data_IF_961005184660
#
_entry.id   IF_961005184660
#
_cell.length_a   1.000
_cell.length_b   1.000
_cell.length_c   1.000
_cell.angle_alpha   90.00
_cell.angle_beta   90.00
_cell.angle_gamma   90.00
#
_symmetry.space_group_name_H-M   'P 1'
#
loop_
_entity.id
_entity.type
_entity.pdbx_description
1 polymer ?
#
# COMPACT_ATOMS: atom_id res chain seq x y z
N UNK A 1 42.96 -31.74 37.26
CA UNK A 1 41.90 -30.79 36.68
C UNK A 1 41.74 -30.60 35.50
N UNK A 2 43.05 -30.38 34.58
CA UNK A 2 43.02 -29.71 32.95
C UNK A 2 42.59 -30.96 31.93
N UNK A 3 42.25 -32.26 32.46
CA UNK A 3 41.38 -33.79 31.75
C UNK A 3 40.18 -33.16 31.23
N UNK A 4 39.74 -32.81 32.59
CA UNK A 4 37.92 -32.86 32.44
C UNK A 4 37.78 -31.67 32.31
N UNK A 5 38.03 -30.57 32.34
CA UNK A 5 37.87 -29.41 31.47
C UNK A 5 38.04 -29.53 30.05
N UNK A 6 39.05 -30.88 29.40
CA UNK A 6 38.95 -30.71 28.02
C UNK A 6 37.82 -31.13 27.30
N UNK A 7 37.19 -32.61 28.47
CA UNK A 7 36.25 -32.94 28.06
C UNK A 7 34.80 -32.94 28.41
N UNK A 8 34.63 -31.70 29.02
CA UNK A 8 33.10 -30.20 28.94
C UNK A 8 33.58 -30.38 27.70
N UNK A 9 34.24 -29.19 27.40
CA UNK A 9 34.36 -28.37 25.93
C UNK A 9 34.35 -29.01 25.01
N UNK A 10 34.97 -29.74 24.83
CA UNK A 10 34.67 -30.93 23.45
C UNK A 10 33.32 -31.47 23.32
N UNK A 11 32.83 -31.47 24.83
CA UNK A 11 31.28 -32.24 24.34
C UNK A 11 30.15 -30.93 24.21
N UNK A 12 30.56 -29.82 24.56
CA UNK A 12 30.27 -28.45 24.71
C UNK A 12 30.36 -27.82 22.60
N UNK A 13 31.81 -28.47 22.29
CA UNK A 13 31.85 -27.99 20.91
C UNK A 13 30.80 -28.99 20.43
N UNK A 14 30.71 -30.44 20.32
CA UNK A 14 30.06 -31.64 19.88
C UNK A 14 28.40 -31.11 19.88
N UNK A 15 27.76 -30.91 20.80
CA UNK A 15 26.35 -30.75 21.19
C UNK A 15 26.43 -28.94 20.35
N UNK A 16 27.30 -27.77 20.65
CA UNK A 16 27.24 -26.74 19.58
C UNK A 16 27.31 -27.24 17.83
N UNK A 17 28.42 -28.10 17.71
CA UNK A 17 28.19 -28.33 16.12
C UNK A 17 27.21 -29.18 15.47
N UNK A 18 26.31 -30.07 16.41
CA UNK A 18 25.55 -30.63 16.64
C UNK A 18 23.88 -30.06 16.07
N UNK A 19 24.13 -28.88 17.11
CA UNK A 19 22.81 -27.69 17.32
C UNK A 19 22.72 -27.08 15.93
N UNK A 20 24.05 -26.84 15.86
CA UNK A 20 24.39 -25.72 14.50
C UNK A 20 23.61 -27.13 12.84
N UNK A 21 24.16 -28.18 13.05
CA UNK A 21 24.39 -28.93 11.73
C UNK A 21 23.02 -29.46 11.71
N UNK A 22 22.03 -29.50 12.46
CA UNK A 22 20.50 -29.46 12.58
C UNK A 22 19.64 -28.20 12.33
N UNK A 23 20.40 -27.42 12.58
CA UNK A 23 19.39 -25.95 11.71
C UNK A 23 19.41 -25.54 10.42
N UNK A 24 20.84 -26.60 9.82
CA UNK A 24 20.39 -25.91 7.96
C UNK A 24 20.23 -27.72 7.66
N UNK A 25 19.17 -27.40 7.01
CA UNK A 25 18.88 -28.54 5.77
C UNK A 25 19.06 -28.14 4.58
N UNK A 26 19.75 -28.54 3.78
CA UNK A 26 19.96 -28.73 2.45
C UNK A 26 18.13 -28.66 1.41
N UNK A 27 18.11 -27.37 1.25
CA UNK A 27 17.15 -27.33 0.23
C UNK A 27 16.98 -27.72 -1.19
N UNK A 28 16.08 -28.87 -1.21
CA UNK A 28 15.56 -29.66 -2.32
C UNK A 28 14.53 -28.34 -3.45
N UNK A 29 14.54 -29.04 -4.84
CA UNK A 29 13.25 -28.60 -5.50
C UNK A 29 11.96 -28.35 -5.22
N UNK A 30 11.97 -29.57 -4.45
CA UNK A 30 10.47 -29.67 -3.36
C UNK A 30 9.95 -28.44 -2.84
N UNK A 31 11.00 -27.92 -2.30
CA UNK A 31 10.93 -27.00 -1.03
C UNK A 31 10.82 -25.20 -1.53
N UNK A 32 11.62 -25.52 -2.87
CA UNK A 32 11.64 -23.98 -3.72
C UNK A 32 9.90 -24.26 -4.22
N UNK A 33 9.05 -25.19 -4.63
CA UNK A 33 8.34 -25.47 -5.08
C UNK A 33 7.06 -25.70 -4.30
N UNK A 34 7.12 -25.63 -3.08
CA UNK A 34 6.43 -25.69 -2.04
C UNK A 34 6.12 -24.30 -1.71
N UNK A 35 7.25 -23.86 -1.43
CA UNK A 35 7.54 -22.09 -1.14
C UNK A 35 6.58 -21.23 -1.86
N UNK A 36 7.03 -21.50 -3.48
CA UNK A 36 6.62 -20.34 -4.33
C UNK A 36 5.33 -20.50 -4.17
N UNK A 37 4.51 -22.09 -4.33
CA UNK A 37 3.36 -22.81 -4.46
C UNK A 37 2.42 -20.93 -3.28
N UNK A 38 3.00 -21.77 -2.24
CA UNK A 38 2.35 -20.64 -0.97
C UNK A 38 1.75 -19.28 -0.97
N UNK A 39 3.29 -18.64 -1.82
CA UNK A 39 3.64 -17.22 -2.17
C UNK A 39 2.69 -16.67 -3.50
N UNK A 40 2.53 -17.33 -4.03
CA UNK A 40 1.64 -17.40 -5.66
C UNK A 40 0.27 -17.38 -5.40
N UNK A 41 -0.19 -18.46 -4.23
CA UNK A 41 -1.81 -18.74 -4.34
C UNK A 41 -1.98 -17.36 -3.05
N UNK A 42 -1.30 -16.74 -1.83
CA UNK A 42 -1.59 -15.78 -1.11
C UNK A 42 -1.46 -14.23 -2.12
N UNK A 43 -0.62 -14.39 -3.28
CA UNK A 43 -0.52 -13.14 -3.79
C UNK A 43 -1.75 -13.06 -4.69
N UNK A 44 -2.63 -14.34 -5.46
CA UNK A 44 -3.55 -14.38 -6.25
C UNK A 44 -4.79 -13.81 -5.11
N UNK A 45 -4.94 -14.17 -3.91
CA UNK A 45 -5.71 -13.75 -3.13
C UNK A 45 -6.29 -12.21 -3.21
N UNK A 46 -4.89 -11.91 -3.43
CA UNK A 46 -4.67 -10.35 -3.33
C UNK A 46 -5.18 -9.57 -4.62
N UNK A 47 -5.29 -10.50 -5.54
CA UNK A 47 -4.87 -9.99 -6.63
C UNK A 47 -4.00 -9.53 -7.43
N UNK A 48 -3.07 -10.12 -7.09
CA UNK A 48 -1.50 -10.02 -8.07
C UNK A 48 -1.43 -11.06 -8.54
N UNK A 49 -1.40 -11.39 -9.65
CA UNK A 49 -0.96 -12.06 -10.72
C UNK A 49 0.24 -12.29 -11.61
N UNK A 50 1.45 -11.90 -11.55
CA UNK A 50 2.47 -11.38 -11.66
C UNK A 50 3.35 -12.87 -11.36
N UNK A 51 4.81 -12.85 -12.10
CA UNK A 51 5.95 -13.90 -11.72
C UNK A 51 6.54 -13.83 -10.19
N UNK A 52 6.18 -14.97 -9.36
CA UNK A 52 7.24 -14.84 -8.02
C UNK A 52 8.24 -16.02 -8.31
N UNK A 53 9.37 -15.07 -8.46
CA UNK A 53 10.85 -15.98 -8.33
C UNK A 53 11.70 -15.78 -6.91
N UNK A 54 11.90 -16.77 -6.10
CA UNK A 54 13.09 -16.81 -5.50
C UNK A 54 14.25 -16.99 -5.60
N UNK A 55 14.90 -16.03 -4.90
CA UNK A 55 16.53 -15.75 -5.00
C UNK A 55 17.24 -16.33 -3.64
N UNK A 56 16.56 -16.35 -2.84
CA UNK A 56 16.97 -17.06 -1.13
C UNK A 56 16.19 -17.87 -0.55
N UNK A 57 16.21 -19.07 -0.34
CA UNK A 57 15.49 -20.09 0.64
C UNK A 57 16.09 -20.49 1.84
N UNK A 58 16.57 -20.77 2.93
CA UNK A 58 16.93 -21.52 4.08
C UNK A 58 15.31 -21.83 4.83
N UNK A 59 15.57 -23.00 5.53
CA UNK A 59 14.68 -23.40 6.52
C UNK A 59 15.66 -23.72 8.10
N UNK A 60 14.67 -23.53 9.15
CA UNK A 60 15.18 -23.54 10.67
C UNK A 60 14.48 -24.46 11.01
N UNK A 61 14.69 -25.51 12.03
CA UNK A 61 13.68 -26.24 12.98
C UNK A 61 13.31 -25.28 14.75
N UNK A 62 14.14 -24.42 15.26
CA UNK A 62 14.85 -23.64 16.27
C UNK A 62 13.49 -24.00 17.26
N UNK A 63 12.21 -23.48 16.69
CA UNK A 63 10.84 -23.11 17.66
C UNK A 63 10.16 -24.07 16.30
N UNK A 64 9.50 -23.13 15.75
CA UNK A 64 8.59 -23.91 14.50
C UNK A 64 9.22 -24.22 13.07
N UNK A 65 9.57 -25.38 12.30
CA UNK A 65 9.81 -25.85 11.22
C UNK A 65 9.45 -24.50 10.47
N UNK A 66 10.63 -23.63 10.11
CA UNK A 66 10.26 -22.33 9.17
C UNK A 66 11.09 -22.33 7.84
N UNK A 67 10.37 -22.03 6.40
CA UNK A 67 11.02 -21.56 5.58
C UNK A 67 11.34 -20.15 5.77
N UNK A 68 12.61 -19.26 5.64
CA UNK A 68 12.87 -18.02 5.36
C UNK A 68 13.36 -17.67 4.08
N UNK A 69 12.62 -17.07 3.24
CA UNK A 69 12.29 -16.80 1.84
C UNK A 69 12.68 -15.25 1.30
N UNK A 70 13.46 -15.05 0.64
CA UNK A 70 13.24 -13.79 0.37
C UNK A 70 13.08 -14.04 -1.53
N UNK A 71 12.20 -13.12 -1.73
CA UNK A 71 11.53 -13.40 -3.21
C UNK A 71 11.78 -12.51 -3.73
N UNK A 72 11.44 -12.10 -5.47
CA UNK A 72 11.52 -10.78 -6.30
C UNK A 72 9.58 -11.59 -6.85
N UNK A 73 8.88 -10.34 -6.91
CA UNK A 73 7.91 -10.38 -7.70
C UNK A 73 7.57 -9.71 -8.95
N UNK A 74 7.35 -10.16 -9.57
CA UNK A 74 7.27 -8.64 -11.14
C UNK A 74 6.26 -9.40 -11.88
N UNK A 75 5.44 -8.15 -12.31
CA UNK A 75 4.08 -8.22 -13.20
C UNK A 75 4.22 -6.60 -14.43
N UNK A 76 3.39 -7.25 -14.89
CA UNK A 76 3.49 -5.71 -16.26
C UNK A 76 1.97 -5.32 -15.60
N UNK A 77 2.33 -3.56 -15.66
CA UNK A 77 0.78 -2.99 -15.78
C UNK A 77 0.21 -2.76 -16.92
N UNK A 78 -0.99 -2.46 -16.66
CA UNK A 78 -1.65 -2.13 -18.20
C UNK A 78 -0.86 -1.57 -19.46
N UNK A 79 -0.39 -0.27 -18.93
CA UNK A 79 0.58 0.33 -19.62
C UNK A 79 2.08 -0.11 -20.07
N UNK A 80 2.14 -1.23 -19.75
CA UNK A 80 3.45 -2.74 -20.10
C UNK A 80 4.58 -1.57 -19.13
N UNK A 81 4.60 -1.12 -18.21
CA UNK A 81 5.54 -1.10 -17.33
C UNK A 81 5.86 -2.31 -16.79
N UNK A 82 7.43 -2.54 -16.32
CA UNK A 82 7.71 -3.66 -15.67
C UNK A 82 7.90 -3.44 -13.97
N UNK A 83 6.77 -3.66 -12.86
CA UNK A 83 6.77 -3.32 -11.28
C UNK A 83 7.59 -4.95 -11.31
N UNK A 84 8.35 -4.56 -9.84
CA UNK A 84 9.12 -5.23 -9.68
C UNK A 84 9.52 -4.87 -8.14
N UNK A 85 9.13 -5.69 -6.96
CA UNK A 85 8.74 -5.84 -5.37
C UNK A 85 9.94 -7.03 -5.54
N UNK A 86 10.43 -6.59 -4.34
CA UNK A 86 11.07 -7.36 -3.14
C UNK A 86 10.91 -7.24 -1.51
N UNK A 87 10.68 -8.81 -1.81
CA UNK A 87 9.75 -9.21 -0.29
C UNK A 87 10.84 -10.33 0.45
N UNK A 88 10.84 -10.01 1.87
CA UNK A 88 11.40 -10.71 2.88
C UNK A 88 10.08 -11.81 3.71
N UNK A 89 10.00 -13.05 3.93
CA UNK A 89 9.17 -13.62 4.57
C UNK A 89 9.58 -14.88 5.00
N UNK A 90 8.62 -15.31 5.99
CA UNK A 90 8.81 -16.56 7.10
C UNK A 90 7.42 -17.56 6.58
N UNK A 91 7.36 -18.81 6.38
CA UNK A 91 6.58 -19.60 5.96
C UNK A 91 6.75 -20.58 6.82
N UNK A 92 6.08 -21.05 7.48
CA UNK A 92 5.80 -22.23 8.71
C UNK A 92 5.50 -23.46 7.51
N UNK A 93 6.33 -24.32 8.30
CA UNK A 93 6.21 -26.34 7.07
C UNK A 93 4.93 -26.49 7.40
N UNK A 94 4.14 -26.42 8.55
CA UNK A 94 3.02 -26.56 8.23
C UNK A 94 1.86 -25.84 7.56
N UNK A 95 2.22 -25.02 7.31
CA UNK A 95 1.64 -24.56 5.81
C UNK A 95 0.72 -23.55 6.77
N UNK A 96 0.52 -22.92 7.36
CA UNK A 96 -0.59 -21.84 7.78
C UNK A 96 -0.02 -20.39 7.28
N UNK A 97 -0.56 -20.31 6.44
CA UNK A 97 0.29 -19.12 6.03
C UNK A 97 -1.33 -17.68 5.41
N UNK A 98 -2.24 -18.40 6.80
CA UNK A 98 -3.21 -17.04 6.31
C UNK A 98 -2.56 -16.06 6.75
N UNK A 99 -1.35 -15.78 7.03
CA UNK A 99 -0.49 -14.25 6.94
C UNK A 99 -0.71 -13.64 5.22
N UNK A 100 -1.56 -12.48 5.58
CA UNK A 100 -1.14 -11.63 4.32
C UNK A 100 0.25 -10.96 4.41
N UNK A 101 0.79 -11.39 5.66
CA UNK A 101 2.52 -11.17 5.29
C UNK A 101 3.22 -11.72 4.46
N UNK A 102 2.98 -12.33 3.75
CA UNK A 102 3.57 -13.34 2.98
C UNK A 102 3.48 -12.81 0.92
N UNK A 103 3.08 -11.78 1.06
CA UNK A 103 2.61 -10.92 -0.02
C UNK A 103 3.55 -9.87 -0.16
N UNK A 104 3.93 -9.54 -1.44
CA UNK A 104 4.86 -7.83 -1.50
C UNK A 104 3.99 -7.21 -0.62
N UNK A 105 4.73 -5.55 -0.71
CA UNK A 105 4.40 -4.02 -0.23
C UNK A 105 3.58 -3.56 -1.26
N UNK A 106 3.02 -4.86 -2.02
CA UNK A 106 2.40 -4.06 -3.63
C UNK A 106 1.06 -2.32 -3.50
N UNK A 107 0.65 -1.89 -2.53
CA UNK A 107 -0.13 -1.05 -1.98
C UNK A 107 0.93 0.62 -2.13
N UNK A 108 1.83 0.68 -1.52
CA UNK A 108 3.10 1.48 -1.73
C UNK A 108 3.29 2.20 -3.57
N UNK A 109 3.25 0.65 -3.91
CA UNK A 109 4.06 0.70 -5.32
C UNK A 109 3.31 0.65 -6.50
N UNK A 110 1.83 0.32 -6.35
CA UNK A 110 0.74 0.74 -7.17
C UNK A 110 0.70 2.21 -7.74
N UNK A 111 0.37 3.44 -6.96
CA UNK A 111 0.39 4.70 -7.64
C UNK A 111 2.15 5.44 -8.03
N UNK A 112 2.85 4.45 -7.70
CA UNK A 112 4.20 5.12 -8.49
C UNK A 112 4.55 4.61 -9.95
N UNK A 113 3.40 4.39 -10.48
CA UNK A 113 3.20 4.22 -11.93
C UNK A 113 3.86 5.51 -12.85
N UNK A 114 4.63 5.26 -14.23
CA UNK A 114 4.89 6.60 -14.65
C UNK A 114 3.84 7.20 -15.07
N UNK A 115 2.80 6.11 -15.51
CA UNK A 115 1.49 7.00 -16.06
C UNK A 115 0.98 7.92 -14.90
N UNK A 116 0.45 7.54 -13.60
CA UNK A 116 -0.12 8.01 -13.20
C UNK A 116 0.94 9.32 -12.34
N UNK A 117 1.95 9.07 -12.50
CA UNK A 117 3.32 10.40 -12.05
C UNK A 117 2.96 11.39 -12.94
N UNK A 118 2.79 11.02 -14.04
CA UNK A 118 2.75 11.92 -15.36
C UNK A 118 1.15 13.07 -15.40
N UNK A 119 0.63 12.45 -14.71
CA UNK A 119 -1.12 13.15 -14.43
C UNK A 119 -0.83 14.05 -13.30
N UNK A 120 -0.41 13.53 -11.94
CA UNK A 120 0.06 13.80 -10.79
C UNK A 120 0.85 15.13 -10.98
N UNK A 121 1.81 14.84 -12.02
CA UNK A 121 2.93 16.53 -12.41
C UNK A 121 2.13 17.40 -12.68
N UNK A 122 1.14 16.56 -14.23
CA UNK A 122 0.08 18.03 -15.02
C UNK A 122 -0.63 18.46 -14.11
N UNK A 123 -1.30 17.70 -13.22
CA UNK A 123 -2.44 18.88 -12.38
C UNK A 123 -1.53 19.46 -11.27
N UNK A 124 -0.68 18.87 -10.73
CA UNK A 124 0.27 19.69 -9.60
C UNK A 124 0.39 21.10 -10.66
N UNK A 125 1.03 21.11 -11.75
CA UNK A 125 1.41 22.03 -12.75
C UNK A 125 0.37 23.39 -12.97
N UNK A 126 -0.63 22.54 -12.78
CA UNK A 126 -2.07 22.97 -13.49
C UNK A 126 -2.54 23.83 -11.79
N UNK A 127 -2.18 23.45 -10.84
CA UNK A 127 -2.90 24.16 -9.73
C UNK A 127 -2.07 25.43 -8.83
N UNK A 128 -0.58 24.99 -9.63
CA UNK A 128 0.33 25.89 -9.07
C UNK A 128 0.05 27.38 -10.09
N UNK A 129 -0.30 27.36 -11.10
CA UNK A 129 -0.67 28.36 -11.31
C UNK A 129 -2.50 28.94 -11.06
N UNK A 130 -3.15 28.59 -10.49
CA UNK A 130 -3.98 29.10 -10.27
C UNK A 130 -3.61 29.94 -8.86
N UNK A 131 -4.26 31.20 -8.64
CA UNK A 131 -4.17 32.18 -7.81
C UNK A 131 -5.28 31.87 -6.52
N UNK A 132 -4.87 30.66 -6.04
CA UNK A 132 -6.23 30.35 -5.05
C UNK A 132 -5.65 30.86 -3.65
N UNK A 133 -4.70 31.23 -3.48
CA UNK A 133 -4.42 31.49 -1.93
C UNK A 133 -3.71 31.41 -0.64
N UNK A 134 -3.09 29.87 -1.77
CA UNK A 134 -2.86 28.65 -1.19
C UNK A 134 -1.49 28.45 -1.55
N UNK A 135 -0.18 28.63 -0.50
CA UNK A 135 0.82 28.14 -1.12
C UNK A 135 0.62 26.37 -1.53
N UNK A 136 0.74 25.74 -2.56
CA UNK A 136 0.37 24.67 -3.20
C UNK A 136 1.90 23.74 -3.24
N UNK A 137 2.26 22.73 -2.53
CA UNK A 137 3.56 22.49 -2.58
C UNK A 137 3.89 21.25 -3.18
N UNK A 138 2.29 20.42 -3.27
CA UNK A 138 2.36 19.17 -4.13
C UNK A 138 0.77 18.46 -4.07
N UNK A 139 0.82 17.98 -5.39
CA UNK A 139 -0.52 16.77 -5.61
C UNK A 139 -0.24 15.27 -5.80
N UNK A 140 -1.28 14.21 -5.21
CA UNK A 140 -0.66 13.38 -5.31
C UNK A 140 -2.44 12.33 -5.15
N UNK A 141 -2.23 11.23 -6.01
CA UNK A 141 -3.35 10.37 -5.38
C UNK A 141 -3.07 9.71 -4.22
N UNK A 142 -3.93 9.32 -3.33
CA UNK A 142 -4.01 8.50 -2.47
C UNK A 142 -4.76 7.28 -2.57
N UNK A 143 -4.42 6.20 -2.81
CA UNK A 143 -5.17 4.77 -2.88
C UNK A 143 -5.96 4.60 -1.50
N UNK A 144 -7.53 4.54 -1.79
CA UNK A 144 -8.57 4.51 -0.46
C UNK A 144 -8.58 2.95 -0.87
N UNK A 145 -7.25 2.81 0.44
CA UNK A 145 -7.42 0.72 1.20
C UNK A 145 -8.36 0.84 2.23
N UNK A 146 -8.91 2.03 2.39
CA UNK A 146 -9.94 2.16 3.67
C UNK A 146 -9.91 1.24 4.50
N UNK A 147 -9.73 2.00 5.67
CA UNK A 147 -9.93 1.38 7.32
C UNK A 147 -11.66 1.07 7.71
N UNK A 148 -12.56 1.66 7.35
CA UNK A 148 -13.58 1.74 6.94
C UNK A 148 -14.67 0.63 6.10
N UNK A 149 -15.41 -0.32 6.71
CA UNK A 149 -16.22 -1.13 5.80
C UNK A 149 -17.09 -0.79 4.50
N UNK A 150 -17.50 0.56 5.20
CA UNK A 150 -18.40 0.97 4.23
C UNK A 150 -17.88 1.72 3.22
N UNK A 151 -16.49 2.22 2.86
CA UNK A 151 -15.93 2.80 2.17
C UNK A 151 -15.56 1.98 0.72
N UNK A 152 -15.67 1.85 -0.89
CA UNK A 152 -15.56 1.52 -2.20
C UNK A 152 -14.12 1.79 -1.68
N UNK A 153 -13.40 0.41 -1.56
CA UNK A 153 -11.72 0.46 -1.86
C UNK A 153 -11.63 -0.83 -2.46
N UNK A 154 -9.79 -0.78 -2.99
CA UNK A 154 -9.58 -1.90 -3.81
C UNK A 154 -9.41 -3.17 -3.45
N UNK A 155 -9.67 -3.17 -1.96
CA UNK A 155 -9.35 -4.36 -1.17
C UNK A 155 -11.25 -5.24 -1.63
N UNK A 156 -11.74 -4.17 -1.48
CA UNK A 156 -13.57 -4.26 -1.37
C UNK A 156 -13.49 -5.29 -2.48
N UNK A 157 -13.06 -4.24 -3.92
CA UNK A 157 -13.35 -4.69 -5.08
C UNK A 157 -12.66 -5.87 -5.60
N UNK A 158 -11.39 -6.73 -4.58
CA UNK A 158 -10.99 -7.48 -5.14
C UNK A 158 -11.52 -8.74 -4.19
N UNK A 159 -11.84 -8.57 -3.21
CA UNK A 159 -12.69 -9.21 -2.25
C UNK A 159 -14.08 -9.65 -3.10
N UNK A 160 -14.89 -8.67 -3.61
CA UNK A 160 -16.22 -8.49 -4.38
C UNK A 160 -16.12 -9.82 -6.09
N UNK A 161 -15.22 -9.08 -6.46
CA UNK A 161 -14.91 -9.90 -7.76
C UNK A 161 -14.18 -11.59 -7.25
N UNK A 162 -13.74 -11.75 -6.52
CA UNK A 162 -13.20 -13.15 -5.84
C UNK A 162 -14.44 -13.87 -5.24
N UNK A 163 -15.18 -13.40 -4.44
CA UNK A 163 -16.73 -13.98 -3.65
C UNK A 163 -17.61 -14.11 -5.33
N UNK A 164 -17.82 -13.22 -5.82
CA UNK A 164 -18.78 -13.25 -7.26
C UNK A 164 -18.05 -14.42 -8.30
N UNK A 165 -17.19 -14.89 -7.91
CA UNK A 165 -16.77 -16.30 -8.89
C UNK A 165 -15.89 -15.66 -10.16
N UNK A 166 -15.74 -14.09 -10.48
CA UNK A 166 -15.21 -13.38 -11.05
C UNK A 166 -13.55 -13.69 -11.92
N UNK A 167 -13.82 -15.00 -12.10
CA UNK A 167 -12.09 -14.99 -12.34
C UNK A 167 -11.51 -14.17 -12.94
N UNK A 168 -11.83 -13.35 -13.44
CA UNK A 168 -11.84 -12.25 -14.54
C UNK A 168 -11.20 -11.08 -13.91
N UNK A 169 -10.70 -11.12 -12.64
CA UNK A 169 -10.09 -10.22 -11.57
C UNK A 169 -8.82 -9.82 -12.19
N UNK A 170 -8.45 -8.92 -13.07
CA UNK A 170 -7.03 -8.71 -14.10
C UNK A 170 -6.13 -8.61 -13.23
N UNK A 171 -6.64 -8.05 -11.77
CA UNK A 171 -5.20 -7.44 -10.71
C UNK A 171 -5.23 -6.11 -10.61
N UNK A 172 -4.45 -5.74 -9.21
CA UNK A 172 -4.42 -4.14 -9.01
C UNK A 172 -3.70 -3.11 -10.61
N UNK A 173 -2.13 -3.82 -11.13
CA UNK A 173 -2.06 -3.60 -11.89
C UNK A 173 -2.13 -2.96 -12.84
N UNK A 174 -3.32 -4.16 -13.24
CA UNK A 174 -3.57 -4.18 -14.90
C UNK A 174 -5.47 -3.14 -15.09
N UNK A 175 -5.71 -2.53 -14.25
CA UNK A 175 -6.70 -1.60 -14.09
C UNK A 175 -6.47 -0.11 -14.43
N UNK A 176 -6.89 0.43 -15.53
CA UNK A 176 -6.43 1.77 -15.85
C UNK A 176 -6.60 2.57 -14.87
N UNK A 177 -6.47 4.11 -14.86
CA UNK A 177 -6.14 5.00 -13.08
C UNK A 177 -7.29 5.31 -13.51
N UNK A 178 -7.87 5.99 -14.68
CA UNK A 178 -9.27 6.40 -15.08
C UNK A 178 -10.29 5.36 -14.28
N UNK A 179 -10.48 4.41 -14.39
CA UNK A 179 -11.10 3.33 -14.02
C UNK A 179 -11.37 3.89 -12.39
N UNK A 180 -10.11 3.80 -12.03
CA UNK A 180 -9.99 3.88 -10.13
C UNK A 180 -10.62 5.36 -9.82
N UNK A 181 -9.90 6.56 -10.27
CA UNK A 181 -10.51 7.48 -10.39
C UNK A 181 -12.67 7.33 -10.75
N UNK A 182 -12.93 7.17 -11.97
CA UNK A 182 -14.29 6.79 -12.07
C UNK A 182 -15.05 6.07 -10.64
N UNK A 183 -14.39 5.02 -10.13
CA UNK A 183 -15.31 4.42 -9.31
C UNK A 183 -14.96 4.83 -7.55
N UNK A 184 -14.43 5.92 -7.43
CA UNK A 184 -13.64 6.68 -6.34
C UNK A 184 -13.11 5.46 -5.36
N UNK A 185 -12.19 5.16 -6.04
CA UNK A 185 -11.25 3.87 -5.65
C UNK A 185 -9.85 4.95 -4.95
N UNK A 186 -9.62 5.99 -5.86
CA UNK A 186 -8.13 6.86 -5.36
C UNK A 186 -8.45 8.41 -5.24
N UNK A 187 -7.99 8.68 -3.69
CA UNK A 187 -8.45 10.16 -3.55
C UNK A 187 -7.44 11.24 -4.03
N UNK A 188 -7.99 12.17 -4.31
CA UNK A 188 -6.70 13.28 -5.11
C UNK A 188 -6.71 14.19 -3.40
N UNK A 189 -5.08 14.07 -3.52
CA UNK A 189 -4.82 15.38 -2.00
C UNK A 189 -4.35 15.96 -2.93
N UNK A 190 -4.35 17.57 -2.63
CA UNK A 190 -3.43 18.99 -2.77
C UNK A 190 -2.89 19.05 -1.34
N UNK A 191 -1.77 18.65 -1.71
CA UNK A 191 -0.97 19.19 -0.31
C UNK A 191 -0.34 20.75 -0.27
N UNK A 192 -0.81 21.27 0.83
CA UNK A 192 -0.31 22.48 1.16
C UNK A 192 1.15 22.64 1.66
N UNK A 193 1.68 23.75 1.75
CA UNK A 193 3.09 23.86 2.31
C UNK A 193 3.11 23.90 3.61
N UNK A 194 3.57 23.14 4.61
CA UNK A 194 3.82 22.83 6.00
C UNK A 194 4.06 24.08 6.50
N UNK A 195 5.24 24.91 6.14
CA UNK A 195 5.28 26.26 6.51
C UNK A 195 4.33 27.38 6.65
N UNK A 196 3.02 27.16 6.11
CA UNK A 196 2.26 28.20 5.67
C UNK A 196 0.89 27.97 7.06
N UNK A 197 0.86 29.17 7.87
CA UNK A 197 -0.31 29.34 8.65
C UNK A 197 -2.00 29.39 7.88
N UNK A 198 -2.57 28.17 7.81
CA UNK A 198 -3.72 28.48 7.16
C UNK A 198 -4.79 27.24 7.85
N UNK A 199 -6.05 28.18 8.04
CA UNK A 199 -6.86 27.94 8.34
C UNK A 199 -8.31 27.01 7.56
N UNK A 200 -9.00 26.35 8.01
CA UNK A 200 -9.76 25.61 7.36
C UNK A 200 -10.58 26.46 6.53
N UNK A 201 -11.18 27.67 6.92
CA UNK A 201 -11.86 28.83 6.16
C UNK A 201 -10.84 29.22 4.86
N UNK A 202 -9.42 29.37 4.91
CA UNK A 202 -8.74 29.54 3.87
C UNK A 202 -8.77 28.47 2.67
N UNK A 203 -8.75 27.24 3.18
CA UNK A 203 -8.95 25.90 2.53
C UNK A 203 -10.43 25.86 1.53
N UNK A 204 -11.32 26.20 2.44
CA UNK A 204 -12.56 26.76 1.90
C UNK A 204 -12.98 27.53 0.56
N UNK A 205 -12.05 28.52 1.25
CA UNK A 205 -12.19 29.95 0.23
C UNK A 205 -11.42 29.67 -1.11
N UNK A 206 -10.20 28.64 -0.91
CA UNK A 206 -9.49 28.12 -2.21
C UNK A 206 -10.04 27.11 -3.31
N UNK A 207 -11.26 26.09 -2.36
CA UNK A 207 -11.95 25.30 -3.17
C UNK A 207 -13.06 26.04 -4.22
N UNK A 208 -13.63 27.01 -3.58
CA UNK A 208 -14.42 27.58 -4.29
C UNK A 208 -13.85 29.05 -5.43
N UNK A 209 -12.28 28.85 -5.35
CA UNK A 209 -12.08 29.81 -6.59
C UNK A 209 -11.18 28.65 -7.34
N UNK A 210 -11.19 27.49 -7.10
CA UNK A 210 -10.44 26.56 -7.88
C UNK A 210 -11.25 26.23 -9.15
N UNK A 211 -10.36 26.85 -10.13
CA UNK A 211 -10.44 26.57 -11.82
C UNK A 211 -11.01 24.44 -11.76
N UNK A 212 -11.70 24.11 -11.69
CA UNK A 212 -11.69 22.77 -12.02
C UNK A 212 -11.92 22.11 -13.16
N UNK A 213 -12.00 22.91 -14.02
CA UNK A 213 -12.17 22.80 -15.51
C UNK A 213 -11.43 21.17 -16.49
N UNK A 214 -10.37 21.26 -16.00
CA UNK A 214 -9.72 20.00 -16.43
C UNK A 214 -9.09 19.60 -15.38
N UNK A 215 -9.41 19.29 -14.46
CA UNK A 215 -9.51 18.30 -13.74
C UNK A 215 -10.43 16.81 -13.55
N UNK A 216 -9.85 15.60 -13.10
CA UNK A 216 -10.67 14.35 -12.61
C UNK A 216 -11.79 14.82 -12.42
N UNK A 217 -13.00 14.19 -12.55
CA UNK A 217 -14.00 13.86 -11.62
C UNK A 217 -13.33 13.22 -10.20
N UNK A 218 -14.05 13.55 -9.71
CA UNK A 218 -13.94 12.23 -7.64
C UNK A 218 -13.83 14.11 -6.84
N UNK A 219 -13.25 12.72 -5.63
CA UNK A 219 -13.16 13.35 -4.25
C UNK A 219 -11.68 13.99 -4.23
N UNK A 220 -11.53 15.31 -3.66
CA UNK A 220 -10.13 15.99 -3.27
C UNK A 220 -10.17 15.95 -2.10
N UNK A 221 -8.81 16.28 -1.58
CA UNK A 221 -9.01 17.27 -0.34
C UNK A 221 -7.71 18.17 -0.49
N UNK A 222 -7.85 19.20 0.14
CA UNK A 222 -6.70 20.49 0.17
C UNK A 222 -6.08 19.84 1.88
N UNK A 223 -4.92 19.37 2.45
CA UNK A 223 -4.15 19.01 3.53
C UNK A 223 -2.93 19.84 3.97
N UNK A 224 -2.88 19.88 4.90
CA UNK A 224 -1.35 20.61 5.39
C UNK A 224 -1.38 20.20 6.59
N UNK A 225 0.12 19.27 6.65
CA UNK A 225 0.20 18.85 8.10
C UNK A 225 0.84 19.74 9.40
N UNK A 226 0.81 19.74 10.30
CA UNK A 226 1.43 21.13 11.13
C UNK A 226 1.63 20.03 12.07
N UNK A 227 2.91 19.39 12.25
CA UNK A 227 3.90 18.90 12.89
C UNK A 227 4.85 19.55 14.22
N UNK A 228 4.61 20.84 13.89
CA UNK A 228 4.58 21.36 15.21
C UNK A 228 4.11 21.66 16.44
N UNK A 229 2.65 21.13 16.25
CA UNK A 229 1.62 21.08 17.23
C UNK A 229 1.53 20.02 18.02
N UNK A 230 2.30 18.87 17.10
CA UNK A 230 1.85 17.30 17.62
C UNK A 230 1.21 16.37 16.17
N UNK A 231 1.49 15.31 16.03
CA UNK A 231 0.77 14.81 15.33
C UNK A 231 -0.70 14.64 15.09
N UNK A 232 -1.35 15.58 15.63
CA UNK A 232 -3.27 15.48 15.61
C UNK A 232 -3.23 16.83 15.21
N UNK A 233 -2.74 17.87 14.67
CA UNK A 233 -2.77 19.25 14.02
C UNK A 233 -2.44 19.00 12.52
N UNK A 234 -3.42 18.09 11.91
CA UNK A 234 -3.86 18.69 10.40
C UNK A 234 -4.91 19.14 10.31
N UNK A 235 -4.75 20.16 9.17
CA UNK A 235 -5.70 20.79 8.50
C UNK A 235 -6.35 20.31 6.75
N UNK A 236 -7.39 19.87 7.34
CA UNK A 236 -8.26 19.25 5.83
C UNK A 236 -9.36 19.87 5.54
N UNK A 237 -10.13 20.11 4.15
CA UNK A 237 -11.08 20.72 3.50
C UNK A 237 -11.44 19.67 2.47
N UNK A 238 -12.10 18.93 2.08
CA UNK A 238 -13.21 17.83 1.16
C UNK A 238 -14.17 18.36 0.29
N UNK A 239 -13.91 18.16 -0.80
CA UNK A 239 -14.96 18.36 -1.69
C UNK A 239 -15.35 17.71 -2.65
N UNK A 240 -16.25 17.69 -4.01
CA UNK A 240 -15.68 16.95 -5.14
C UNK A 240 -16.11 17.21 -5.96
N UNK A 241 -15.16 17.13 -7.00
CA UNK A 241 -14.97 17.55 -8.55
C UNK A 241 -16.52 16.85 -9.41
N UNK A 242 -16.79 17.30 -10.46
CA UNK A 242 -18.34 16.92 -10.95
C UNK A 242 -18.17 17.76 -12.11
N UNK A 243 -17.78 16.71 -13.71
CA UNK A 243 -18.56 17.93 -14.66
C UNK A 243 -17.47 19.42 -14.62
N UNK A 244 -16.40 19.11 -14.03
CA UNK A 244 -15.37 20.67 -14.16
C UNK A 244 -15.56 21.83 -12.92
N UNK A 245 -16.57 21.35 -12.41
CA UNK A 245 -16.91 21.72 -10.91
C UNK A 245 -16.55 21.73 -10.14
N UNK A 246 -16.42 22.35 -8.88
CA UNK A 246 -16.69 21.83 -7.35
C UNK A 246 -17.81 21.72 -7.07
N UNK A 247 -18.29 20.95 -5.93
CA UNK A 247 -19.26 20.20 -5.75
C UNK A 247 -18.79 20.48 -4.01
N UNK A 248 -19.82 21.02 -3.07
CA UNK A 248 -19.29 21.06 -1.49
C UNK A 248 -19.89 20.31 -1.33
N UNK A 249 -20.02 19.26 -0.34
CA UNK A 249 -20.41 18.30 0.69
C UNK A 249 -21.49 19.52 1.72
N UNK A 250 -22.49 19.60 1.32
CA UNK A 250 -23.61 20.05 2.20
C UNK A 250 -23.54 19.28 4.01
N UNK A 251 -23.34 19.95 4.46
CA UNK A 251 -22.86 19.71 6.21
C UNK A 251 -24.14 19.28 6.92
N UNK A 252 -24.41 17.77 6.15
CA UNK A 252 -25.65 16.99 6.63
C UNK A 252 -25.21 16.83 8.61
N UNK A 253 -24.30 17.53 9.34
CA UNK A 253 -24.43 17.29 10.76
C UNK A 253 -24.37 18.94 11.45
N UNK A 254 -25.45 19.80 11.03
CA UNK A 254 -25.75 20.88 11.98
C UNK A 254 -26.81 20.37 12.73
N UNK A 255 -26.72 19.73 13.27
CA UNK A 255 -27.74 19.56 14.44
C UNK A 255 -27.87 21.11 14.99
N UNK A 256 -28.84 21.97 14.66
CA UNK A 256 -29.01 23.17 15.74
C UNK A 256 -29.53 22.62 16.76
N UNK A 257 -28.57 22.95 17.73
CA UNK A 257 -28.98 22.86 18.98
C UNK A 257 -29.91 24.32 19.71
N UNK A 258 -30.97 24.01 19.26
CA UNK A 258 -31.94 24.67 19.71
C UNK A 258 -31.66 25.43 21.38
N UNK A 259 -31.13 26.85 21.45
CA UNK A 259 -31.39 27.29 22.47
C UNK A 259 -32.59 27.19 23.21
N UNK A 260 -33.08 26.11 24.37
CA UNK A 260 -34.04 26.46 25.29
C UNK A 260 -33.11 27.04 26.82
#
# INVERSE_FOLDING_TARGET
>A
MKKKINHCLLLFLIIFTALFLMGFRKMKTSDYNKVRGVIVENCNKVGLHGKVTITKLYWTALEIPTYHVTYTYSEKTYDDQKVVLEQNTAIHEEGSSDSYGNVPEYKESFLKQKSIQKVEKKIEKQLKKQKLGLPISSFSFLSNFGHDEKEKNLDTLASDNLKEGKKDFAGYYQIPYQTLIDQELIEMVIYIDDDASVKSQDLKDAAKKLDASNLPNGEYSFYQSNFEDGPNNSVDYNFKVKDGKVVFYEDENLVLEDDD
#
